data_IF_454446556563
#
_entry.id   IF_454446556563
#
_cell.length_a   1.000
_cell.length_b   1.000
_cell.length_c   1.000
_cell.angle_alpha   90.00
_cell.angle_beta   90.00
_cell.angle_gamma   90.00
#
_symmetry.space_group_name_H-M   'P 1'
#
loop_
_entity.id
_entity.type
_entity.pdbx_description
1 polymer ?
#
# COMPACT_ATOMS: atom_id res chain seq x y z
N UNK A 1 -17.12 6.88 -36.06
CA UNK A 1 -17.55 8.08 -35.14
C UNK A 1 -16.28 8.37 -33.89
N UNK A 2 -15.69 9.55 -34.51
CA UNK A 2 -14.51 9.60 -33.14
C UNK A 2 -15.17 10.12 -31.72
N UNK A 3 -15.37 9.16 -30.79
CA UNK A 3 -16.42 10.07 -29.75
C UNK A 3 -14.64 10.53 -29.03
N UNK A 4 -14.95 11.81 -28.80
CA UNK A 4 -14.12 12.60 -28.24
C UNK A 4 -14.23 11.88 -26.37
N UNK A 5 -12.65 11.54 -26.47
CA UNK A 5 -12.54 10.96 -25.00
C UNK A 5 -12.80 11.55 -24.09
N UNK A 6 -13.63 11.28 -23.26
CA UNK A 6 -14.69 12.49 -22.16
C UNK A 6 -13.60 12.59 -21.16
N UNK A 7 -13.44 13.80 -20.57
CA UNK A 7 -12.17 14.26 -19.69
C UNK A 7 -13.06 13.25 -17.91
N UNK A 8 -12.23 13.64 -16.73
CA UNK A 8 -12.85 13.10 -15.83
C UNK A 8 -13.70 14.36 -15.05
N UNK A 9 -14.59 14.10 -14.78
CA UNK A 9 -15.81 14.73 -13.74
C UNK A 9 -15.08 15.60 -12.57
N UNK A 10 -14.69 16.90 -12.95
CA UNK A 10 -13.99 17.42 -12.34
C UNK A 10 -14.51 18.24 -10.53
N UNK A 11 -15.68 18.05 -10.79
CA UNK A 11 -16.42 18.06 -9.49
C UNK A 11 -17.33 16.71 -9.25
N UNK A 12 -17.68 16.33 -8.55
CA UNK A 12 -18.74 15.55 -7.58
C UNK A 12 -20.15 16.09 -7.58
N UNK A 13 -20.76 17.39 -7.46
CA UNK A 13 -21.59 17.14 -7.22
C UNK A 13 -22.07 17.71 -5.67
N UNK A 14 -21.33 18.27 -4.61
CA UNK A 14 -21.19 18.41 -3.59
C UNK A 14 -21.35 19.91 -2.93
N UNK A 15 -22.74 19.72 -2.02
CA UNK A 15 -23.20 20.83 -1.22
C UNK A 15 -21.89 21.57 0.09
N UNK A 16 -22.70 21.72 1.02
CA UNK A 16 -22.50 21.99 2.46
C UNK A 16 -21.21 20.84 2.70
N UNK A 17 -20.36 21.03 3.57
CA UNK A 17 -19.02 19.88 3.75
C UNK A 17 -19.65 19.76 5.66
N UNK A 18 -20.08 18.43 5.42
CA UNK A 18 -20.65 17.73 7.03
C UNK A 18 -19.63 17.11 7.65
N UNK A 19 -19.64 17.51 8.87
CA UNK A 19 -18.77 17.51 10.21
C UNK A 19 -17.81 16.18 9.58
N UNK A 20 -18.19 15.03 9.19
CA UNK A 20 -17.38 13.83 8.96
C UNK A 20 -16.55 13.54 7.60
N UNK A 21 -16.82 15.22 6.61
CA UNK A 21 -16.10 14.81 5.72
C UNK A 21 -15.44 16.03 5.30
N UNK A 22 -14.35 15.41 3.86
CA UNK A 22 -13.01 16.04 4.00
C UNK A 22 -13.30 16.57 2.24
N UNK A 23 -12.95 17.67 1.84
CA UNK A 23 -12.77 17.56 0.25
C UNK A 23 -10.79 17.70 0.19
N UNK A 24 -10.94 17.25 -1.25
CA UNK A 24 -9.52 16.83 -1.60
C UNK A 24 -9.40 17.48 -2.62
N UNK A 25 -7.93 18.75 -3.49
CA UNK A 25 -8.14 18.96 -4.54
C UNK A 25 -7.26 18.37 -5.14
N UNK A 26 -6.92 17.53 -5.90
CA UNK A 26 -5.99 17.05 -6.39
C UNK A 26 -5.67 17.40 -8.07
N UNK A 27 -4.35 18.03 -7.91
CA UNK A 27 -3.76 18.10 -9.02
C UNK A 27 -3.60 17.30 -10.61
N UNK A 28 -3.52 17.50 -11.23
CA UNK A 28 -3.47 16.64 -12.81
C UNK A 28 -2.45 15.67 -12.51
N UNK A 29 -2.81 14.12 -12.19
CA UNK A 29 -2.01 12.94 -11.94
C UNK A 29 -1.92 12.50 -13.53
N UNK A 30 -2.23 12.41 -14.25
CA UNK A 30 -3.05 11.53 -15.29
C UNK A 30 -2.96 10.05 -15.16
N UNK A 31 -3.13 9.83 -13.37
CA UNK A 31 -3.90 8.64 -13.30
C UNK A 31 -5.02 8.50 -13.20
N UNK A 32 -5.80 7.08 -12.16
CA UNK A 32 -7.07 6.95 -11.93
C UNK A 32 -7.25 6.63 -10.36
N UNK A 33 -5.82 6.98 -9.72
CA UNK A 33 -6.57 6.70 -8.61
C UNK A 33 -6.70 8.24 -7.58
N UNK A 34 -7.25 8.02 -6.81
CA UNK A 34 -7.47 9.09 -5.69
C UNK A 34 -6.74 8.50 -4.40
N UNK A 35 -6.46 9.59 -3.67
CA UNK A 35 -6.08 9.91 -2.13
C UNK A 35 -6.95 9.66 -1.24
N UNK A 36 -6.88 9.26 -0.36
CA UNK A 36 -7.99 8.63 0.79
C UNK A 36 -7.28 8.57 2.19
N UNK A 37 -7.84 8.74 2.93
CA UNK A 37 -7.58 7.97 4.97
C UNK A 37 -8.15 7.25 4.36
N UNK A 38 -7.22 5.75 5.36
CA UNK A 38 -7.66 4.86 6.13
C UNK A 38 -8.89 4.92 6.33
N UNK A 39 -10.29 4.31 6.26
CA UNK A 39 -11.50 3.92 7.03
C UNK A 39 -12.29 5.57 6.00
N UNK A 40 -12.11 5.64 4.95
CA UNK A 40 -12.79 6.65 3.90
C UNK A 40 -13.76 6.04 3.12
N UNK A 41 -15.04 6.59 2.80
CA UNK A 41 -16.18 6.18 2.14
C UNK A 41 -16.07 7.62 0.78
N UNK A 42 -16.36 7.09 -0.02
CA UNK A 42 -16.91 8.67 -1.27
C UNK A 42 -18.27 8.69 -0.87
N UNK A 43 -17.90 9.93 -0.83
CA UNK A 43 -19.06 10.74 -0.70
C UNK A 43 -19.61 11.65 -2.16
N UNK A 44 -19.03 11.93 -3.24
CA UNK A 44 -19.19 12.64 -4.10
C UNK A 44 -19.05 11.80 -5.43
N UNK A 45 -19.91 12.08 -6.89
CA UNK A 45 -20.43 11.09 -7.32
C UNK A 45 -19.15 10.63 -8.31
N UNK A 46 -18.05 11.58 -8.38
CA UNK A 46 -16.98 11.77 -9.05
C UNK A 46 -15.52 10.26 -9.02
N UNK A 47 -15.98 10.24 -7.50
CA UNK A 47 -14.76 9.11 -7.08
C UNK A 47 -15.78 7.33 -6.50
N UNK A 48 -14.98 7.09 -6.81
CA UNK A 48 -15.36 5.37 -6.20
C UNK A 48 -15.04 4.31 -5.43
N UNK A 49 -15.49 3.54 -4.64
CA UNK A 49 -14.37 2.81 -3.90
C UNK A 49 -13.86 1.74 -5.11
N UNK A 50 -12.82 0.74 -5.37
CA UNK A 50 -12.56 -0.48 -5.51
C UNK A 50 -11.81 -0.95 -4.70
N UNK A 51 -11.48 -2.09 -5.30
CA UNK A 51 -10.57 -3.45 -4.55
C UNK A 51 -9.31 -2.92 -3.47
N UNK A 52 -9.38 -3.04 -2.43
CA UNK A 52 -8.63 -3.30 -1.50
C UNK A 52 -8.29 -1.74 -0.85
N UNK A 53 -9.46 -1.74 -0.57
CA UNK A 53 -9.96 -0.06 -0.13
C UNK A 53 -8.83 1.63 -0.66
N UNK A 54 -8.81 1.04 -1.88
CA UNK A 54 -8.31 2.08 -3.04
C UNK A 54 -9.24 2.86 -3.60
N UNK A 55 -9.34 4.40 -3.47
CA UNK A 55 -10.49 4.81 -4.53
C UNK A 55 -10.08 5.37 -5.81
N UNK A 56 -10.85 5.18 -6.50
CA UNK A 56 -10.63 5.46 -8.16
C UNK A 56 -11.47 6.51 -8.60
N UNK A 57 -10.99 7.05 -9.76
CA UNK A 57 -11.46 8.00 -11.23
C UNK A 57 -12.14 7.16 -12.61
N UNK A 58 -13.09 7.04 -12.75
CA UNK A 58 -13.76 6.44 -14.18
C UNK A 58 -12.12 7.07 -15.28
N UNK A 59 -11.89 8.24 -15.26
CA UNK A 59 -10.76 8.64 -16.19
C UNK A 59 -9.69 9.06 -15.37
N UNK A 60 -8.52 9.19 -16.07
CA UNK A 60 -7.53 9.59 -15.44
C UNK A 60 -7.52 11.19 -15.25
N UNK A 61 -6.76 11.46 -14.05
CA UNK A 61 -7.16 12.46 -13.75
C UNK A 61 -6.07 13.88 -14.25
N UNK A 62 -6.98 14.26 -15.63
CA UNK A 62 -5.58 14.97 -16.64
C UNK A 62 -6.45 16.57 -16.15
N UNK A 63 -6.74 17.27 -15.37
CA UNK A 63 -7.29 18.29 -14.77
C UNK A 63 -7.58 17.91 -13.52
N UNK A 64 -6.98 19.53 -12.84
CA UNK A 64 -7.40 19.37 -11.43
C UNK A 64 -8.91 18.97 -10.91
N UNK A 65 -8.60 17.59 -9.99
CA UNK A 65 -10.00 17.10 -9.59
C UNK A 65 -10.04 17.49 -7.84
N UNK A 66 -11.33 17.67 -7.73
CA UNK A 66 -11.91 18.61 -6.65
C UNK A 66 -13.20 17.13 -6.17
N UNK A 67 -12.96 16.25 -5.03
CA UNK A 67 -14.10 15.19 -4.81
C UNK A 67 -14.20 15.20 -2.73
N UNK A 68 -14.78 14.80 -2.69
CA UNK A 68 -15.34 14.80 -1.32
C UNK A 68 -15.32 12.50 -0.51
N UNK A 69 -15.15 12.91 0.52
CA UNK A 69 -14.73 11.66 1.17
C UNK A 69 -14.97 11.93 2.52
N UNK A 70 -15.60 11.11 2.92
CA UNK A 70 -16.33 10.70 4.81
C UNK A 70 -15.67 9.80 5.22
N UNK A 71 -14.46 10.58 6.66
CA UNK A 71 -14.07 9.68 7.48
C UNK A 71 -15.11 8.49 8.16
N UNK A 72 -15.39 7.36 8.62
CA UNK A 72 -15.97 6.50 9.09
C UNK A 72 -15.17 6.31 10.78
N UNK A 73 -15.73 6.54 11.65
CA UNK A 73 -15.29 6.42 13.41
C UNK A 73 -14.75 4.68 13.27
N UNK A 74 -15.37 4.18 12.68
CA UNK A 74 -15.55 2.18 13.15
C UNK A 74 -14.77 2.04 11.95
N UNK A 75 -13.72 1.47 13.27
CA UNK A 75 -12.65 0.23 12.52
C UNK A 75 -12.92 -0.31 11.02
N UNK A 76 -13.03 -0.66 9.81
CA UNK A 76 -13.14 -1.87 9.10
C UNK A 76 -13.41 -2.54 9.54
N UNK A 77 -14.30 -3.41 9.83
CA UNK A 77 -14.53 -4.84 9.78
C UNK A 77 -13.75 -6.06 8.81
N UNK A 78 -12.64 -6.67 9.54
CA UNK A 78 -11.99 -7.17 8.95
C UNK A 78 -13.05 -8.59 7.51
N UNK A 79 -12.93 -8.45 6.56
CA UNK A 79 -13.74 -8.94 5.71
C UNK A 79 -12.70 -10.03 5.53
N UNK A 80 -13.52 -11.39 5.64
CA UNK A 80 -13.31 -12.69 5.20
C UNK A 80 -12.51 -12.54 4.05
N UNK A 81 -11.33 -12.21 3.66
CA UNK A 81 -10.51 -12.66 2.91
C UNK A 81 -10.66 -14.11 1.89
N UNK A 82 -11.04 -13.83 0.57
CA UNK A 82 -11.08 -14.97 -0.44
C UNK A 82 -9.73 -15.48 -0.09
N UNK A 83 -9.82 -17.17 -0.82
CA UNK A 83 -9.06 -17.96 -1.07
C UNK A 83 -8.09 -17.09 -2.55
N UNK A 84 -9.00 -16.44 -3.07
CA UNK A 84 -8.07 -16.16 -4.48
C UNK A 84 -7.39 -14.98 -3.75
N UNK A 85 -7.85 -14.04 -2.97
CA UNK A 85 -6.81 -12.65 -2.19
C UNK A 85 -5.70 -13.12 -1.39
N UNK A 86 -5.96 -14.32 -0.73
CA UNK A 86 -5.15 -15.03 0.28
C UNK A 86 -4.02 -15.82 -0.94
N UNK A 87 -4.06 -16.35 -1.58
CA UNK A 87 -2.98 -16.67 -2.95
C UNK A 87 -2.24 -15.53 -3.50
N UNK A 88 -3.06 -14.04 -3.64
CA UNK A 88 -2.22 -13.02 -4.14
C UNK A 88 -1.58 -12.37 -3.10
N UNK A 89 -2.24 -12.54 -2.17
CA UNK A 89 -0.83 -11.93 -0.93
C UNK A 89 -0.12 -12.67 -0.50
N UNK A 90 0.04 -13.95 -0.94
CA UNK A 90 1.02 -14.86 -0.41
C UNK A 90 2.35 -15.36 -1.38
N UNK A 91 1.92 -14.36 -2.53
CA UNK A 91 2.58 -14.85 -3.72
C UNK A 91 3.93 -14.07 -3.61
N UNK A 92 4.95 -15.06 -4.25
CA UNK A 92 6.23 -14.37 -4.15
C UNK A 92 6.88 -15.28 -5.35
N UNK A 93 8.14 -14.40 -6.06
CA UNK A 93 9.01 -15.50 -7.19
C UNK A 93 9.46 -16.90 -6.63
N UNK A 94 9.48 -17.88 -7.08
CA UNK A 94 9.79 -18.58 -7.06
C UNK A 94 11.59 -19.06 -6.29
N UNK A 95 12.46 -17.82 -6.81
CA UNK A 95 13.88 -17.60 -6.72
C UNK A 95 14.36 -16.51 -6.53
N UNK A 96 15.49 -16.22 -5.47
CA UNK A 96 15.78 -15.46 -5.20
C UNK A 96 15.39 -14.65 -3.96
N UNK A 97 16.40 -13.85 -3.15
CA UNK A 97 16.33 -13.62 -1.69
C UNK A 97 16.40 -14.67 -0.75
N UNK A 98 17.73 -15.75 -1.22
CA UNK A 98 17.25 -17.34 -0.37
C UNK A 98 17.38 -16.96 1.24
N UNK A 99 18.28 -16.06 1.69
CA UNK A 99 18.60 -15.51 3.20
C UNK A 99 17.41 -14.78 3.71
N UNK A 100 16.42 -13.98 3.21
CA UNK A 100 15.22 -13.49 3.55
C UNK A 100 14.02 -14.83 4.19
N UNK A 101 14.24 -15.33 2.98
CA UNK A 101 13.52 -17.12 2.80
C UNK A 101 13.83 -18.03 4.03
N UNK A 102 14.97 -18.08 4.21
CA UNK A 102 16.04 -18.83 5.59
C UNK A 102 15.33 -18.38 6.79
N UNK A 103 15.61 -16.85 6.91
CA UNK A 103 15.11 -16.12 8.00
C UNK A 103 13.67 -16.25 8.16
N UNK A 104 12.85 -16.17 7.48
CA UNK A 104 11.50 -16.03 7.48
C UNK A 104 11.23 -17.03 8.25
N UNK A 105 11.61 -18.52 7.60
CA UNK A 105 11.15 -19.77 7.99
C UNK A 105 11.67 -20.82 9.39
N UNK A 106 12.85 -19.57 9.90
CA UNK A 106 13.38 -19.77 11.17
C UNK A 106 12.89 -19.26 12.19
N UNK A 107 12.04 -17.38 11.78
CA UNK A 107 11.08 -17.02 13.05
C UNK A 107 9.66 -17.89 12.77
N UNK A 108 9.25 -18.24 11.83
CA UNK A 108 8.41 -18.88 11.66
C UNK A 108 7.59 -20.08 12.46
N UNK A 109 8.99 -20.92 12.26
CA UNK A 109 8.86 -21.85 13.42
C UNK A 109 8.40 -21.66 14.95
N UNK A 110 8.83 -20.78 15.74
CA UNK A 110 8.61 -20.31 16.85
C UNK A 110 7.88 -19.20 17.60
N UNK A 111 7.22 -18.66 16.46
CA UNK A 111 6.94 -17.30 16.62
C UNK A 111 5.14 -17.43 15.78
N UNK A 112 4.34 -17.17 16.58
CA UNK A 112 2.59 -16.74 15.95
C UNK A 112 3.03 -14.80 15.14
N UNK A 113 1.72 -14.78 14.84
CA UNK A 113 1.98 -13.80 13.10
C UNK A 113 2.41 -12.00 13.90
N UNK A 114 1.68 -11.80 15.24
CA UNK A 114 2.01 -10.83 15.98
C UNK A 114 3.53 -10.63 16.30
N UNK A 115 3.52 -11.43 17.13
CA UNK A 115 5.66 -11.39 17.40
C UNK A 115 6.54 -11.50 16.58
N UNK A 116 6.11 -12.06 15.26
CA UNK A 116 6.54 -12.24 13.76
C UNK A 116 7.04 -10.85 13.59
N UNK A 117 5.60 -10.23 12.94
CA UNK A 117 5.76 -8.26 12.88
C UNK A 117 6.55 -7.90 14.18
N UNK A 118 5.99 -8.05 15.18
CA UNK A 118 7.25 -7.42 16.31
C UNK A 118 8.73 -7.60 16.44
N UNK A 119 9.22 -8.50 15.97
CA UNK A 119 10.66 -9.27 16.08
C UNK A 119 11.20 -8.51 15.05
N UNK A 120 10.34 -8.62 13.59
CA UNK A 120 10.80 -8.22 12.09
C UNK A 120 10.87 -6.33 13.16
N UNK A 121 9.93 -5.56 13.19
CA UNK A 121 10.19 -4.40 13.21
C UNK A 121 10.93 -3.89 14.73
N UNK A 122 11.38 -4.69 15.74
CA UNK A 122 12.30 -4.47 16.16
C UNK A 122 14.09 -5.04 15.84
N UNK A 123 13.94 -5.59 14.88
CA UNK A 123 14.98 -5.85 14.07
C UNK A 123 15.67 -4.14 13.42
N UNK A 124 14.47 -3.93 12.61
CA UNK A 124 14.92 -2.71 12.29
C UNK A 124 15.09 -1.57 13.13
N UNK A 125 14.27 -1.49 14.17
CA UNK A 125 14.85 -1.02 15.35
C UNK A 125 16.20 -0.35 15.71
N UNK A 126 16.39 -1.22 16.50
CA UNK A 126 17.31 -1.98 17.71
C UNK A 126 18.98 -1.97 16.41
N UNK A 127 18.99 -2.41 14.85
CA UNK A 127 19.90 -3.07 14.34
C UNK A 127 20.83 -1.21 13.61
N UNK A 128 21.68 -1.22 13.57
CA UNK A 128 22.12 -0.35 12.48
C UNK A 128 20.92 -0.27 11.05
N UNK A 129 19.99 0.04 10.71
CA UNK A 129 19.04 0.33 9.71
C UNK A 129 19.14 1.84 9.89
N UNK A 130 19.50 2.52 8.28
CA UNK A 130 19.45 3.72 8.05
C UNK A 130 18.26 4.65 6.62
N UNK A 131 17.79 5.43 7.15
CA UNK A 131 16.90 6.02 5.89
C UNK A 131 17.34 7.22 5.45
N UNK A 132 17.61 6.68 4.10
CA UNK A 132 18.21 7.58 3.17
C UNK A 132 17.60 7.35 1.25
N UNK A 133 17.26 8.84 1.09
CA UNK A 133 17.01 8.96 -0.08
C UNK A 133 18.05 8.69 -0.92
N UNK A 134 19.34 8.38 -0.85
CA UNK A 134 20.12 7.62 -1.88
C UNK A 134 21.51 6.39 -1.40
N UNK A 135 20.08 5.84 -1.18
CA UNK A 135 20.51 4.13 -0.86
C UNK A 135 22.05 3.35 -2.06
N UNK A 136 22.39 2.55 -1.63
CA UNK A 136 23.58 2.08 -2.67
C UNK A 136 22.52 1.21 -3.70
N UNK A 137 23.05 0.58 -4.52
CA UNK A 137 22.35 -0.30 -5.72
C UNK A 137 22.33 -1.72 -5.28
N UNK A 138 20.76 -2.56 -5.28
CA UNK A 138 21.08 -3.38 -5.04
C UNK A 138 20.10 -4.21 -5.80
N UNK A 139 21.03 -4.36 -6.90
CA UNK A 139 20.44 -5.16 -7.85
C UNK A 139 19.68 -6.58 -7.98
N UNK A 140 20.65 -7.17 -7.26
CA UNK A 140 20.57 -9.41 -7.01
C UNK A 140 20.18 -9.35 -5.85
N UNK A 141 19.14 -10.18 -5.05
CA UNK A 141 18.58 -10.38 -4.12
C UNK A 141 18.23 -9.03 -3.17
N UNK A 142 18.00 -7.94 -3.94
CA UNK A 142 17.54 -6.56 -3.05
C UNK A 142 17.21 -6.37 -1.71
N UNK A 143 16.15 -7.87 -1.29
CA UNK A 143 15.66 -8.07 -0.38
C UNK A 143 16.26 -8.50 0.89
N UNK A 144 17.53 -9.20 0.76
CA UNK A 144 18.86 -9.71 1.25
C UNK A 144 19.96 -8.72 1.45
N UNK A 145 19.99 -7.88 0.29
CA UNK A 145 21.30 -6.52 0.85
C UNK A 145 20.64 -5.62 1.71
N UNK A 146 19.59 -5.22 1.54
CA UNK A 146 18.85 -4.56 2.76
C UNK A 146 18.76 -5.01 3.73
N UNK A 147 18.37 -6.09 4.29
CA UNK A 147 17.98 -7.27 5.80
C UNK A 147 19.88 -7.51 6.35
N UNK A 148 21.04 -7.82 5.28
CA UNK A 148 22.03 -8.41 5.80
C UNK A 148 22.64 -7.61 5.83
N UNK A 149 23.30 -6.47 4.22
CA UNK A 149 24.43 -6.21 4.09
C UNK A 149 24.13 -4.79 3.58
N UNK A 150 22.98 -4.00 3.09
CA UNK A 150 23.43 -2.60 2.84
C UNK A 150 22.58 -1.92 3.97
N UNK A 151 21.83 -2.66 4.85
CA UNK A 151 20.68 -1.44 5.29
C UNK A 151 20.52 -0.33 5.41
N UNK A 152 20.53 0.20 4.72
CA UNK A 152 20.32 1.62 3.66
C UNK A 152 19.35 1.55 3.14
N UNK A 153 18.08 2.34 3.14
CA UNK A 153 17.01 2.85 2.04
C UNK A 153 16.24 3.67 2.33
N UNK A 154 14.63 3.72 1.75
CA UNK A 154 13.54 4.62 2.01
C UNK A 154 12.70 3.65 1.71
N UNK A 155 11.42 3.96 2.39
CA UNK A 155 10.06 3.72 2.63
C UNK A 155 9.71 2.37 1.51
N UNK A 156 9.70 2.27 0.31
CA UNK A 156 9.79 1.17 -0.28
C UNK A 156 10.90 0.04 0.06
N UNK A 157 12.21 0.49 0.43
CA UNK A 157 13.01 -0.74 0.73
C UNK A 157 12.16 -1.30 1.91
N UNK A 158 12.39 -0.70 3.20
CA UNK A 158 11.56 -1.52 4.06
C UNK A 158 10.13 -2.06 4.26
N UNK A 159 9.12 -1.26 3.00
CA UNK A 159 7.72 -1.95 3.09
C UNK A 159 8.13 -2.95 2.07
N UNK A 160 8.99 -3.05 1.04
CA UNK A 160 8.96 -4.55 0.34
C UNK A 160 9.52 -5.40 0.86
N UNK A 161 10.77 -5.29 1.74
CA UNK A 161 11.35 -6.00 2.62
C UNK A 161 10.60 -7.05 3.57
N UNK A 162 9.82 -5.88 4.33
CA UNK A 162 8.72 -6.55 5.79
C UNK A 162 7.52 -7.15 4.42
N UNK A 163 7.32 -6.97 3.86
CA UNK A 163 6.05 -7.40 2.89
C UNK A 163 6.73 -8.90 2.79
N UNK A 164 7.76 -8.92 2.00
CA UNK A 164 8.54 -10.46 1.20
C UNK A 164 8.57 -10.75 3.05
N UNK A 165 8.97 -10.88 3.21
CA UNK A 165 9.79 -11.57 4.47
C UNK A 165 8.15 -12.24 5.24
N UNK A 166 6.89 -11.21 5.28
CA UNK A 166 6.45 -11.76 6.09
C UNK A 166 4.98 -13.03 4.84
N UNK A 167 5.22 -12.42 3.86
CA UNK A 167 4.64 -13.43 2.46
C UNK A 167 5.66 -14.83 2.49
N UNK A 168 6.73 -14.87 2.80
CA UNK A 168 7.74 -15.90 2.82
C UNK A 168 7.19 -16.88 4.03
N UNK A 169 7.06 -16.21 5.07
CA UNK A 169 6.13 -17.17 6.10
C UNK A 169 4.90 -16.91 6.65
N UNK A 170 4.29 -17.10 5.45
CA UNK A 170 2.78 -17.52 5.34
C UNK A 170 1.81 -16.46 5.74
N UNK A 171 2.15 -14.89 5.90
CA UNK A 171 1.14 -13.81 6.61
C UNK A 171 0.81 -12.76 5.71
#
# INVERSE_FOLDING_TARGET
PFRALGRVAVDGGIGELEPNQYDVLLEPTDQRWAFALEGSRAVSDNVFEDTADLFRFRRPADSPVRYRLALESEAPVPEKQSAAELRRYLQLPQEGNPRAREFARELRRTMGDEQFVRTLLQRFREQEYFYTLRPPAMPEDGIDSLLFDEKRGFCAHYAGATTFVLRAAGI
#
